data_IF_055387798608
#
_entry.id   IF_055387798608
#
_cell.length_a   1.000
_cell.length_b   1.000
_cell.length_c   1.000
_cell.angle_alpha   90.00
_cell.angle_beta   90.00
_cell.angle_gamma   90.00
#
_symmetry.space_group_name_H-M   'P 1'
#
loop_
_entity.id
_entity.type
_entity.pdbx_description
1 polymer ?
#
# COMPACT_ATOMS: atom_id res chain seq x y z
N UNK A 1 -5.13 -30.09 -8.59
CA UNK A 1 -3.93 -30.48 -7.79
C UNK A 1 -3.71 -28.54 -7.70
N UNK A 2 -3.28 -27.83 -6.50
CA UNK A 2 -2.95 -26.30 -6.20
C UNK A 2 -1.71 -26.57 -7.50
N UNK A 3 -1.77 -25.25 -8.37
CA UNK A 3 -0.85 -24.69 -9.06
C UNK A 3 -0.34 -24.24 -8.31
N UNK A 4 0.89 -25.28 -8.29
CA UNK A 4 2.45 -24.56 -7.55
C UNK A 4 3.07 -23.79 -8.66
N UNK A 5 3.18 -22.47 -8.71
CA UNK A 5 4.05 -21.06 -8.76
C UNK A 5 5.37 -21.31 -7.88
N UNK A 6 6.20 -22.05 -8.39
CA UNK A 6 7.36 -21.60 -7.61
C UNK A 6 7.33 -20.78 -6.01
N UNK A 7 6.84 -21.55 -4.74
CA UNK A 7 7.31 -20.59 -3.91
C UNK A 7 5.81 -20.01 -3.32
N UNK A 8 4.66 -19.88 -4.24
CA UNK A 8 3.57 -18.48 -3.87
C UNK A 8 2.49 -19.22 -4.12
N UNK A 9 1.50 -20.24 -3.33
CA UNK A 9 0.71 -20.42 -3.90
C UNK A 9 -0.37 -19.29 -4.41
N UNK A 10 -1.38 -19.78 -5.32
CA UNK A 10 -2.64 -18.68 -5.95
C UNK A 10 -3.71 -18.68 -4.84
N UNK A 11 -4.05 -17.61 -4.05
CA UNK A 11 -4.88 -17.26 -3.12
C UNK A 11 -6.15 -18.16 -3.88
N UNK A 12 -7.10 -18.34 -2.92
CA UNK A 12 -8.18 -19.62 -2.74
C UNK A 12 -9.33 -18.53 -3.57
N UNK A 13 -9.48 -16.91 -3.00
CA UNK A 13 -9.99 -15.93 -3.81
C UNK A 13 -9.80 -15.89 -5.19
N UNK A 14 -8.73 -15.60 -5.48
CA UNK A 14 -8.27 -16.01 -6.96
C UNK A 14 -8.83 -16.98 -7.93
N UNK A 15 -8.80 -18.03 -7.22
CA UNK A 15 -9.20 -19.29 -7.79
C UNK A 15 -10.60 -19.68 -7.81
N UNK A 16 -11.39 -19.02 -7.37
CA UNK A 16 -12.87 -19.10 -6.85
C UNK A 16 -12.89 -17.87 -7.76
N UNK A 17 -12.49 -16.53 -8.06
CA UNK A 17 -13.22 -15.37 -8.34
C UNK A 17 -13.79 -16.28 -10.12
N UNK A 18 -15.22 -15.59 -10.66
CA UNK A 18 -16.05 -15.83 -11.97
C UNK A 18 -15.93 -14.36 -12.37
N UNK A 19 -15.03 -14.46 -13.11
CA UNK A 19 -15.12 -12.52 -13.95
C UNK A 19 -16.74 -12.18 -14.75
N UNK A 20 -17.33 -13.49 -14.87
CA UNK A 20 -18.62 -13.32 -15.55
C UNK A 20 -19.80 -13.12 -14.47
N UNK A 21 -19.12 -13.21 -13.16
CA UNK A 21 -20.75 -13.02 -12.00
C UNK A 21 -20.87 -11.73 -12.53
N UNK A 22 -22.12 -11.28 -11.87
CA UNK A 22 -22.47 -9.57 -11.67
C UNK A 22 -21.48 -9.25 -10.40
N UNK A 23 -21.20 -7.81 -10.79
CA UNK A 23 -20.56 -7.40 -9.72
C UNK A 23 -20.93 -5.84 -9.70
N UNK A 24 -20.72 -5.88 -8.66
CA UNK A 24 -21.12 -4.20 -8.04
C UNK A 24 -20.63 -3.19 -8.40
N UNK A 25 -19.30 -3.44 -8.91
CA UNK A 25 -18.37 -2.28 -9.81
C UNK A 25 -18.91 -2.40 -11.19
N UNK A 26 -18.31 -1.56 -12.29
CA UNK A 26 -18.53 -1.80 -13.47
C UNK A 26 -16.89 -2.61 -14.01
N UNK A 27 -16.86 -3.82 -13.97
CA UNK A 27 -15.83 -4.37 -13.99
C UNK A 27 -15.33 -3.66 -15.19
N UNK A 28 -15.24 -3.82 -16.12
CA UNK A 28 -14.49 -3.39 -17.91
C UNK A 28 -13.86 -1.63 -17.09
N UNK A 29 -14.49 -0.86 -17.09
CA UNK A 29 -14.38 0.39 -16.79
C UNK A 29 -13.36 0.49 -15.42
N UNK A 30 -13.47 -0.38 -14.44
CA UNK A 30 -12.27 -0.58 -13.36
C UNK A 30 -10.98 -1.44 -14.60
N UNK A 31 -11.22 -2.47 -14.87
CA UNK A 31 -9.60 -2.84 -16.14
C UNK A 31 -9.33 -2.05 -17.01
N UNK A 32 -10.01 -1.21 -17.61
CA UNK A 32 -9.64 -0.54 -18.35
C UNK A 32 -8.36 1.09 -17.55
N UNK A 33 -8.71 1.42 -16.34
CA UNK A 33 -8.11 1.79 -15.66
C UNK A 33 -6.78 1.58 -14.99
N UNK A 34 -6.17 -0.03 -15.23
CA UNK A 34 -5.71 -0.55 -14.37
C UNK A 34 -4.81 -1.50 -15.44
N UNK A 35 -5.51 -1.64 -16.48
CA UNK A 35 -4.55 -2.41 -17.68
C UNK A 35 -5.12 -2.21 -18.72
N UNK A 36 -3.71 -1.27 -19.41
CA UNK A 36 -4.13 0.09 -20.36
C UNK A 36 -4.15 -1.48 -21.84
N UNK A 37 -4.96 -0.83 -22.97
CA UNK A 37 -5.40 -1.81 -23.90
C UNK A 37 -4.28 -2.36 -25.04
N UNK A 38 -3.02 -1.71 -24.86
CA UNK A 38 -1.47 -2.30 -25.33
C UNK A 38 -1.39 -3.44 -24.46
N UNK A 39 -1.24 -3.64 -23.29
CA UNK A 39 -0.95 -5.02 -22.57
C UNK A 39 -2.48 -6.08 -22.47
N UNK A 40 -3.51 -5.26 -22.76
CA UNK A 40 -4.16 -6.48 -23.32
C UNK A 40 -4.25 -7.04 -24.55
N UNK A 41 -4.19 -6.51 -25.77
CA UNK A 41 -3.85 -6.73 -26.89
C UNK A 41 -2.54 -7.87 -26.80
N UNK A 42 -1.01 -7.76 -25.63
CA UNK A 42 -0.24 -8.21 -25.69
C UNK A 42 -1.03 -9.59 -25.40
N UNK A 43 -1.81 -9.88 -24.20
CA UNK A 43 -2.03 -10.49 -23.48
C UNK A 43 -2.94 -11.49 -24.62
N UNK A 44 -3.39 -10.97 -24.75
CA UNK A 44 -4.37 -11.92 -26.62
C UNK A 44 -4.02 -12.55 -27.22
N UNK A 45 -2.58 -12.14 -27.86
CA UNK A 45 -1.50 -12.64 -28.52
C UNK A 45 -0.85 -13.71 -27.66
N UNK A 46 -1.14 -14.01 -26.12
CA UNK A 46 -0.04 -15.07 -25.67
C UNK A 46 0.78 -14.67 -24.80
N UNK A 47 1.35 -13.19 -25.00
CA UNK A 47 2.82 -13.02 -24.46
C UNK A 47 2.83 -13.55 -23.03
N UNK A 48 3.54 -14.59 -22.48
CA UNK A 48 3.85 -14.91 -21.06
C UNK A 48 4.12 -13.71 -20.29
N UNK A 49 3.45 -13.93 -19.45
CA UNK A 49 3.36 -13.09 -18.04
C UNK A 49 4.54 -13.49 -17.04
N UNK A 50 5.65 -12.27 -16.75
CA UNK A 50 6.15 -12.95 -15.31
C UNK A 50 5.72 -11.46 -13.97
N UNK A 51 5.15 -11.93 -12.91
CA UNK A 51 5.37 -10.96 -12.21
C UNK A 51 6.34 -11.05 -10.77
N UNK A 52 6.57 -10.15 -10.85
CA UNK A 52 8.02 -9.85 -10.28
C UNK A 52 8.02 -9.21 -8.73
N UNK A 53 8.16 -9.74 -7.77
CA UNK A 53 7.99 -9.74 -6.64
C UNK A 53 9.29 -9.32 -5.87
N UNK A 54 9.72 -8.39 -5.52
CA UNK A 54 11.02 -7.88 -5.16
C UNK A 54 10.74 -5.93 -5.18
N UNK A 55 11.97 -5.59 -4.98
CA UNK A 55 12.46 -3.96 -4.89
C UNK A 55 12.28 -3.83 -6.45
N UNK A 56 11.63 -2.54 -7.26
CA UNK A 56 11.63 -2.45 -8.42
C UNK A 56 12.87 -2.26 -8.76
N UNK A 57 14.13 -1.72 -8.84
CA UNK A 57 15.40 -1.30 -8.82
C UNK A 57 16.03 -2.68 -9.49
N UNK A 58 15.72 -3.80 -8.54
CA UNK A 58 16.07 -4.87 -8.76
C UNK A 58 15.69 -6.15 -10.61
N UNK A 59 14.27 -5.30 -10.73
CA UNK A 59 14.08 -5.85 -11.69
C UNK A 59 14.61 -6.60 -13.12
N UNK A 60 14.57 -4.99 -13.60
CA UNK A 60 15.42 -4.94 -14.48
C UNK A 60 17.02 -5.82 -14.67
N UNK A 61 17.92 -5.62 -13.75
CA UNK A 61 19.08 -6.42 -13.62
C UNK A 61 18.67 -7.89 -13.82
N UNK A 62 17.62 -8.25 -13.16
CA UNK A 62 17.73 -9.68 -13.28
C UNK A 62 16.95 -10.09 -14.46
N UNK A 63 16.59 -9.72 -15.59
CA UNK A 63 15.67 -10.10 -16.39
C UNK A 63 16.90 -10.21 -18.02
N UNK A 64 17.54 -8.89 -17.53
CA UNK A 64 19.28 -8.61 -18.24
C UNK A 64 20.08 -9.08 -18.22
N UNK A 65 20.55 -9.89 -16.92
CA UNK A 65 21.43 -10.65 -16.60
C UNK A 65 20.73 -11.88 -16.67
N UNK A 66 19.83 -12.57 -16.13
CA UNK A 66 18.97 -14.01 -16.58
C UNK A 66 18.39 -14.68 -17.37
N UNK A 67 17.35 -13.94 -18.07
CA UNK A 67 16.68 -13.54 -19.11
C UNK A 67 17.23 -13.41 -20.56
N UNK A 68 18.52 -12.96 -21.05
CA UNK A 68 18.98 -12.65 -22.04
C UNK A 68 18.27 -11.18 -22.83
N UNK A 69 17.31 -10.92 -22.20
CA UNK A 69 16.45 -9.84 -22.74
C UNK A 69 17.75 -8.71 -23.28
N UNK A 70 17.44 -7.76 -24.13
CA UNK A 70 18.39 -6.64 -24.40
C UNK A 70 17.65 -5.36 -24.43
N UNK A 71 16.13 -5.15 -24.60
CA UNK A 71 15.61 -4.35 -24.29
C UNK A 71 14.81 -4.23 -23.70
N UNK A 72 14.32 -3.09 -23.09
CA UNK A 72 12.56 -3.34 -21.88
C UNK A 72 12.06 -1.73 -22.38
N UNK A 73 11.27 -2.14 -22.15
CA UNK A 73 9.65 -0.51 -22.88
C UNK A 73 8.76 -0.61 -21.54
N UNK A 74 9.22 0.52 -20.97
CA UNK A 74 7.82 0.81 -19.64
C UNK A 74 6.18 0.71 -20.46
N UNK A 75 5.53 -0.06 -20.50
CA UNK A 75 3.95 0.52 -21.12
C UNK A 75 3.21 0.78 -19.71
N UNK A 76 2.90 2.36 -20.40
CA UNK A 76 2.13 2.85 -19.12
C UNK A 76 1.12 2.51 -18.52
N UNK A 77 1.28 2.94 -16.88
CA UNK A 77 -0.07 2.71 -16.22
C UNK A 77 -0.52 3.69 -15.51
N UNK A 78 -1.53 3.74 -15.03
CA UNK A 78 -2.31 4.51 -14.09
C UNK A 78 -1.92 4.67 -12.38
N UNK A 79 -1.27 3.39 -12.30
CA UNK A 79 -1.18 2.67 -11.23
C UNK A 79 0.49 2.56 -10.65
N UNK A 80 0.58 2.24 -8.98
CA UNK A 80 2.19 1.87 -8.65
C UNK A 80 2.43 0.53 -9.26
N UNK A 81 2.18 -0.23 -9.55
CA UNK A 81 2.38 -1.94 -10.51
C UNK A 81 2.94 -1.11 -11.81
N UNK A 82 4.28 -1.42 -12.23
CA UNK A 82 4.62 -1.02 -13.64
C UNK A 82 4.04 -2.49 -14.69
N UNK A 83 3.81 -1.91 -15.46
CA UNK A 83 4.20 -3.16 -16.36
C UNK A 83 5.19 -3.19 -17.46
N UNK A 84 5.94 -3.83 -17.34
CA UNK A 84 7.45 -3.47 -18.80
C UNK A 84 7.24 -4.71 -19.57
N UNK A 85 7.67 -4.42 -21.28
CA UNK A 85 7.65 -5.14 -21.85
C UNK A 85 9.00 -5.24 -22.38
N UNK A 86 9.64 -6.86 -22.47
CA UNK A 86 10.69 -7.80 -22.06
C UNK A 86 11.07 -8.09 -23.66
N UNK A 87 12.01 -7.67 -24.55
CA UNK A 87 12.53 -8.16 -25.55
C UNK A 87 13.97 -8.60 -25.56
N UNK A 88 13.85 -9.97 -26.45
CA UNK A 88 15.48 -10.33 -26.72
C UNK A 88 16.24 -10.08 -28.19
N UNK A 89 16.91 -10.33 -28.44
CA UNK A 89 17.09 -10.04 -29.97
C UNK A 89 17.13 -11.23 -31.17
N UNK A 90 16.05 -11.46 -30.92
CA UNK A 90 15.15 -13.05 -31.41
C UNK A 90 13.95 -12.27 -31.59
N UNK A 91 13.40 -11.54 -31.00
CA UNK A 91 12.14 -10.97 -31.37
C UNK A 91 10.75 -11.69 -29.91
N UNK A 92 12.07 -12.35 -29.02
CA UNK A 92 11.10 -12.99 -28.20
C UNK A 92 10.21 -12.00 -26.86
N UNK A 93 9.29 -11.58 -26.79
CA UNK A 93 8.34 -10.96 -25.82
C UNK A 93 8.05 -11.52 -24.86
N UNK A 94 8.05 -10.87 -23.42
CA UNK A 94 7.33 -10.63 -21.92
C UNK A 94 7.40 -9.93 -21.56
N UNK A 95 6.04 -10.19 -20.82
CA UNK A 95 5.20 -9.34 -20.00
C UNK A 95 5.62 -9.15 -18.61
N UNK A 96 6.62 -8.31 -17.95
CA UNK A 96 7.04 -8.22 -16.49
C UNK A 96 6.12 -6.92 -15.80
N UNK A 97 5.31 -8.38 -14.95
CA UNK A 97 4.85 -7.25 -14.11
C UNK A 97 5.38 -6.62 -12.35
N UNK A 98 6.13 -5.75 -12.19
CA UNK A 98 6.54 -5.13 -11.41
C UNK A 98 6.21 -4.19 -10.01
N UNK A 99 6.35 -4.24 -9.01
CA UNK A 99 5.92 -3.11 -7.50
C UNK A 99 4.80 -3.90 -6.57
N UNK A 100 4.83 -5.09 -7.30
CA UNK A 100 4.42 -6.12 -5.79
C UNK A 100 4.99 -6.36 -4.83
N UNK A 101 4.63 -6.07 -4.15
CA UNK A 101 5.87 -5.90 -2.64
C UNK A 101 5.15 -6.55 -1.29
N UNK A 102 3.71 -7.11 -1.58
CA UNK A 102 3.08 -7.39 -0.63
C UNK A 102 2.16 -8.33 -0.75
N UNK A 103 1.44 -9.28 -0.22
CA UNK A 103 0.18 -9.75 0.21
C UNK A 103 -1.32 -9.51 -1.03
N UNK A 104 -1.43 -8.27 -0.45
CA UNK A 104 -2.49 -7.85 -0.81
C UNK A 104 -2.74 -7.41 -2.44
N UNK A 105 -1.25 -6.57 -2.89
CA UNK A 105 -0.86 -6.11 -4.49
C UNK A 105 -0.80 -7.12 -5.10
N UNK A 106 -0.36 -8.81 -4.63
CA UNK A 106 -0.42 -9.67 -5.38
C UNK A 106 -1.55 -10.57 -6.04
N UNK A 107 -2.13 -10.58 -4.74
CA UNK A 107 -4.18 -11.42 -4.89
C UNK A 107 -4.43 -10.39 -5.89
N UNK A 108 -4.49 -8.94 -5.96
CA UNK A 108 -5.03 -8.15 -6.55
C UNK A 108 -4.69 -8.16 -8.20
N UNK A 109 -3.37 -7.77 -8.19
CA UNK A 109 -2.85 -7.99 -9.80
C UNK A 109 -3.16 -9.43 -10.45
N UNK A 110 -2.96 -10.79 -9.31
CA UNK A 110 -3.74 -12.19 -10.18
C UNK A 110 -5.21 -11.68 -10.45
N UNK A 111 -6.22 -11.09 -9.56
CA UNK A 111 -7.73 -11.10 -10.02
C UNK A 111 -7.48 -10.30 -11.21
N UNK A 112 -6.85 -9.20 -11.37
CA UNK A 112 -7.12 -8.38 -12.43
C UNK A 112 -6.53 -8.78 -14.15
N UNK A 113 -5.41 -9.98 -13.84
CA UNK A 113 -4.99 -10.09 -14.92
C UNK A 113 -6.29 -11.66 -15.22
N UNK A 114 -6.46 -12.48 -14.37
CA UNK A 114 -8.23 -13.66 -14.59
C UNK A 114 -8.76 -12.44 -14.87
N UNK A 115 -9.06 -11.60 -14.46
CA UNK A 115 -10.57 -10.33 -15.22
C UNK A 115 -10.13 -10.00 -16.71
N UNK A 116 -9.01 -9.80 -16.78
CA UNK A 116 -9.39 -9.31 -18.31
C UNK A 116 -8.74 -11.16 -19.48
N UNK A 117 -9.06 -12.36 -18.61
CA UNK A 117 -8.87 -13.49 -19.24
C UNK A 117 -7.61 -14.13 -19.36
N UNK A 118 -6.68 -13.68 -19.06
CA UNK A 118 -5.10 -14.46 -18.68
C UNK A 118 -5.08 -15.73 -17.95
N UNK A 119 -4.85 -17.05 -18.62
CA UNK A 119 -4.61 -18.36 -18.04
C UNK A 119 -3.74 -18.19 -16.37
N UNK A 120 -3.94 -18.32 -15.50
CA UNK A 120 -2.64 -18.51 -14.43
C UNK A 120 -2.05 -19.17 -14.85
N UNK A 121 -1.70 -20.53 -15.36
CA UNK A 121 -0.95 -20.89 -16.07
C UNK A 121 0.27 -20.41 -16.78
N UNK A 122 -0.22 -18.94 -17.68
CA UNK A 122 0.82 -18.40 -18.26
C UNK A 122 1.26 -17.53 -17.35
N UNK A 123 1.23 -17.67 -16.18
CA UNK A 123 1.45 -16.21 -15.35
C UNK A 123 2.48 -17.14 -14.06
N UNK A 124 4.15 -16.65 -14.22
CA UNK A 124 5.28 -17.04 -13.57
C UNK A 124 5.75 -15.95 -12.60
N UNK A 125 6.04 -16.19 -11.26
CA UNK A 125 5.82 -15.61 -10.51
C UNK A 125 8.10 -15.90 -9.73
N UNK A 126 8.21 -14.50 -9.77
CA UNK A 126 9.94 -14.48 -9.60
C UNK A 126 10.06 -13.29 -8.18
N UNK A 127 10.92 -14.09 -7.05
CA UNK A 127 10.57 -13.37 -6.48
C UNK A 127 9.68 -14.22 -4.96
N UNK A 128 9.75 -13.34 -3.94
CA UNK A 128 9.30 -13.68 -2.54
C UNK A 128 8.48 -12.86 -1.61
N UNK A 129 7.32 -12.60 -1.72
CA UNK A 129 6.70 -11.73 -0.29
C UNK A 129 7.34 -11.46 0.62
N UNK A 130 7.66 -13.01 1.59
CA UNK A 130 8.37 -13.02 2.85
C UNK A 130 9.10 -12.29 3.02
N UNK A 131 10.09 -12.14 1.55
CA UNK A 131 11.33 -11.24 1.78
C UNK A 131 11.30 -9.91 1.32
N UNK A 132 10.21 -9.72 0.59
CA UNK A 132 9.77 -8.58 0.68
C UNK A 132 9.17 -7.95 1.90
N UNK A 133 8.51 -8.69 3.07
CA UNK A 133 7.95 -8.29 3.95
C UNK A 133 9.01 -8.46 5.21
N UNK A 134 10.15 -8.69 5.16
CA UNK A 134 11.40 -9.14 6.31
C UNK A 134 11.79 -7.69 6.10
N UNK A 135 12.50 -6.66 4.48
CA UNK A 135 13.06 -5.64 4.40
C UNK A 135 11.84 -4.64 4.72
N UNK A 136 10.94 -5.07 4.73
CA UNK A 136 10.28 -3.67 4.88
C UNK A 136 9.67 -3.64 6.73
N UNK A 137 9.70 -4.45 7.45
CA UNK A 137 9.68 -4.38 8.20
C UNK A 137 10.81 -3.95 8.88
N UNK A 138 12.02 -4.18 8.26
CA UNK A 138 13.36 -3.78 8.82
C UNK A 138 13.47 -2.04 8.62
N UNK A 139 13.33 -1.77 7.78
CA UNK A 139 13.15 -0.51 7.38
C UNK A 139 12.26 0.30 8.52
N UNK A 140 11.04 -0.12 8.66
CA UNK A 140 9.76 0.45 9.28
C UNK A 140 10.71 0.33 10.70
N UNK A 141 11.12 -0.75 11.38
CA UNK A 141 11.81 -0.94 12.31
C UNK A 141 12.81 0.75 13.06
N UNK A 142 13.92 0.73 11.89
CA UNK A 142 14.72 1.08 11.96
C UNK A 142 14.10 3.30 11.35
N UNK A 143 13.34 3.52 10.69
CA UNK A 143 13.18 4.76 10.40
C UNK A 143 11.79 5.17 11.73
N UNK A 144 11.31 4.15 12.53
CA UNK A 144 10.48 4.18 13.30
C UNK A 144 11.07 4.88 14.48
N UNK A 145 12.47 4.23 15.25
CA UNK A 145 13.03 3.93 16.43
C UNK A 145 13.82 5.30 16.02
N UNK A 146 14.04 5.39 14.96
CA UNK A 146 14.66 6.91 14.95
C UNK A 146 13.38 8.13 14.42
N UNK A 147 12.19 7.86 14.55
CA UNK A 147 11.17 8.81 14.55
C UNK A 147 10.87 8.97 16.20
N UNK A 148 10.37 7.95 16.79
CA UNK A 148 9.91 7.98 18.34
C UNK A 148 10.85 7.31 18.94
N UNK A 149 12.17 7.18 18.92
CA UNK A 149 13.09 6.51 20.00
C UNK A 149 12.24 5.88 21.33
N UNK A 150 12.84 5.67 22.53
CA UNK A 150 12.30 4.77 23.46
C UNK A 150 10.92 5.76 23.91
N UNK A 151 10.29 6.56 23.66
CA UNK A 151 9.29 7.33 24.16
C UNK A 151 7.86 6.18 24.13
N UNK A 152 7.25 6.45 24.89
CA UNK A 152 5.94 5.64 25.30
C UNK A 152 5.29 6.49 23.93
N UNK A 153 3.94 5.88 23.48
CA UNK A 153 3.26 6.12 22.56
C UNK A 153 1.66 6.18 23.16
N UNK A 154 1.35 7.52 23.05
CA UNK A 154 -0.08 7.75 23.77
C UNK A 154 -1.07 7.26 23.27
N UNK A 155 -1.10 8.34 21.63
CA UNK A 155 -1.78 7.49 20.66
C UNK A 155 -1.33 6.92 19.76
N UNK A 156 -1.78 5.94 18.88
CA UNK A 156 -1.48 5.50 17.79
C UNK A 156 -2.95 5.32 16.62
N UNK A 157 -2.49 5.85 15.18
CA UNK A 157 -3.86 6.01 14.57
C UNK A 157 -3.86 5.44 13.33
N UNK A 158 -3.94 4.17 12.85
CA UNK A 158 -3.80 3.72 11.64
C UNK A 158 -4.96 3.89 10.70
N UNK A 159 -4.73 4.72 9.01
CA UNK A 159 -5.32 5.18 8.56
C UNK A 159 -6.09 6.69 8.18
N UNK A 160 -6.05 7.51 9.62
CA UNK A 160 -6.07 8.93 9.34
C UNK A 160 -5.12 9.36 9.66
N UNK A 161 -4.35 9.66 8.64
CA UNK A 161 -2.37 10.61 9.34
C UNK A 161 -3.16 11.67 9.56
N UNK A 162 -4.07 12.43 8.41
CA UNK A 162 -3.70 14.20 8.10
C UNK A 162 -4.79 14.50 9.26
N UNK A 163 -6.40 13.46 9.56
CA UNK A 163 -6.78 13.85 10.68
C UNK A 163 -6.24 13.97 12.34
N UNK A 164 -5.00 12.89 12.47
CA UNK A 164 -4.47 13.17 14.05
C UNK A 164 -3.62 14.22 13.92
N UNK A 165 -3.18 15.00 12.64
CA UNK A 165 -1.99 15.59 12.68
C UNK A 165 -3.33 17.45 12.70
N UNK A 166 -4.38 17.60 12.04
CA UNK A 166 -5.04 18.77 12.68
C UNK A 166 -5.52 18.67 13.39
N UNK A 167 -6.51 17.43 14.07
CA UNK A 167 -6.75 17.58 15.72
C UNK A 167 -5.89 18.13 16.64
N UNK A 168 -4.32 17.52 16.78
CA UNK A 168 -3.59 17.93 17.66
C UNK A 168 -2.97 18.99 17.25
N UNK A 169 -2.92 19.57 16.31
CA UNK A 169 -3.06 21.61 16.06
C UNK A 169 -3.93 22.29 16.68
N UNK A 170 -5.19 21.65 16.11
CA UNK A 170 -6.37 22.65 16.80
C UNK A 170 -6.19 22.55 18.37
N UNK A 171 -5.81 21.43 19.13
CA UNK A 171 -6.16 21.38 20.63
C UNK A 171 -4.59 21.94 21.07
N UNK A 172 -3.45 22.23 20.36
CA UNK A 172 -2.87 22.58 20.82
C UNK A 172 -2.33 24.32 20.82
N UNK A 173 -2.55 24.54 19.83
CA UNK A 173 -2.93 26.18 18.58
C UNK A 173 -4.10 26.66 18.53
N UNK A 174 -4.82 26.68 19.23
CA UNK A 174 -6.24 26.70 18.78
C UNK A 174 -6.51 28.47 18.09
N UNK A 175 -5.74 29.22 19.19
CA UNK A 175 -5.65 30.22 18.10
C UNK A 175 -4.80 30.74 16.71
N UNK A 176 -3.64 30.12 16.46
CA UNK A 176 -3.12 29.87 15.64
C UNK A 176 -3.96 29.42 14.27
N UNK A 177 -4.45 27.96 15.05
CA UNK A 177 -5.34 27.48 14.10
C UNK A 177 -6.73 28.10 13.44
N UNK A 178 -7.21 29.37 14.45
CA UNK A 178 -8.19 29.90 13.91
C UNK A 178 -8.28 30.78 12.67
N UNK A 179 -7.81 30.41 11.67
CA UNK A 179 -7.84 31.21 10.11
C UNK A 179 -8.97 30.52 9.77
N UNK A 180 -9.31 31.25 8.25
CA UNK A 180 -9.50 31.03 7.45
C UNK A 180 -9.15 30.10 6.45
N UNK A 181 -9.39 29.08 6.49
CA UNK A 181 -8.28 27.92 5.36
C UNK A 181 -9.56 27.93 4.29
N UNK A 182 -9.15 28.06 2.95
CA UNK A 182 -9.96 27.78 1.58
C UNK A 182 -9.89 26.66 1.54
N UNK A 183 -9.13 25.50 1.50
CA UNK A 183 -9.43 24.17 1.68
C UNK A 183 -8.31 23.45 2.59
N UNK A 184 -8.57 22.28 3.00
CA UNK A 184 -7.91 21.10 4.08
C UNK A 184 -6.67 21.30 3.76
N UNK A 185 -6.51 21.40 1.99
CA UNK A 185 -4.63 21.16 2.37
C UNK A 185 -3.91 22.28 2.53
N UNK A 186 -4.50 23.75 2.55
CA UNK A 186 -4.04 24.77 3.16
C UNK A 186 -3.61 24.65 4.99
N UNK A 187 -5.12 24.29 5.49
CA UNK A 187 -5.27 24.06 6.79
C UNK A 187 -3.89 22.92 7.57
N UNK A 188 -3.80 21.74 6.62
CA UNK A 188 -2.89 20.64 6.70
C UNK A 188 -1.45 21.17 6.99
N UNK A 189 -1.22 21.90 5.82
CA UNK A 189 0.08 22.70 5.87
C UNK A 189 0.34 23.65 7.05
N UNK A 190 -0.75 24.30 7.32
CA UNK A 190 -0.64 25.41 9.11
C UNK A 190 -0.38 24.44 9.84
N UNK A 191 -1.27 23.44 10.33
CA UNK A 191 -0.79 22.45 11.30
C UNK A 191 0.45 21.96 11.43
N UNK A 192 1.15 21.25 10.11
CA UNK A 192 2.56 20.61 9.97
C UNK A 192 3.64 21.55 10.21
N UNK A 193 3.23 22.94 9.63
CA UNK A 193 4.38 24.24 10.18
C UNK A 193 4.50 24.46 11.67
N UNK A 194 3.21 24.16 12.42
CA UNK A 194 3.19 24.68 13.87
C UNK A 194 3.27 23.20 14.23
N UNK A 195 3.40 22.32 14.11
CA UNK A 195 3.98 21.02 14.72
C UNK A 195 5.38 20.74 14.46
N UNK A 196 6.07 21.10 13.38
CA UNK A 196 7.37 20.98 12.75
C UNK A 196 7.84 21.95 14.31
N UNK A 197 7.58 22.96 14.18
CA UNK A 197 8.17 24.46 15.17
C UNK A 197 8.74 23.72 16.61
N UNK A 198 7.04 23.49 17.09
CA UNK A 198 6.78 23.60 18.71
C UNK A 198 6.87 21.31 19.15
N UNK A 199 6.87 21.06 17.85
CA UNK A 199 6.29 19.28 18.60
C UNK A 199 7.15 18.72 17.97
N UNK A 200 8.70 18.63 17.28
CA UNK A 200 9.43 17.98 16.83
C UNK A 200 8.33 16.81 15.98
N UNK A 201 7.92 17.10 14.50
CA UNK A 201 7.04 16.47 13.82
C UNK A 201 7.93 15.98 13.02
N UNK A 202 7.87 14.68 12.95
CA UNK A 202 8.43 13.96 11.41
C UNK A 202 7.53 13.81 11.07
N UNK A 203 7.23 13.80 9.12
CA UNK A 203 6.58 12.83 8.38
C UNK A 203 8.10 11.96 7.93
N UNK A 204 7.62 10.62 7.51
CA UNK A 204 8.56 9.28 7.28
C UNK A 204 7.47 9.01 6.23
N UNK A 205 8.41 8.36 5.08
CA UNK A 205 8.01 7.96 3.90
C UNK A 205 9.13 6.71 3.62
N UNK A 206 8.54 5.23 3.89
CA UNK A 206 8.56 4.30 3.37
C UNK A 206 8.70 3.66 1.92
N UNK A 207 9.75 4.23 1.18
CA UNK A 207 9.81 3.83 -0.66
C UNK A 207 8.62 4.08 -1.11
N UNK A 208 7.80 5.55 -0.96
CA UNK A 208 6.28 5.53 -0.81
C UNK A 208 5.67 4.68 -1.04
N UNK A 209 5.55 3.62 -0.23
CA UNK A 209 5.23 2.25 -0.51
C UNK A 209 4.08 2.85 1.33
N UNK A 210 4.52 3.74 2.19
CA UNK A 210 4.00 3.37 3.17
C UNK A 210 4.57 4.99 4.07
N UNK A 211 3.68 5.63 4.50
CA UNK A 211 4.07 6.74 5.57
C UNK A 211 3.66 6.54 6.41
N UNK A 212 4.41 7.70 7.81
CA UNK A 212 4.04 7.72 9.07
C UNK A 212 3.90 9.18 9.56
N UNK A 213 3.73 9.76 10.65
CA UNK A 213 3.86 10.48 11.36
C UNK A 213 3.88 10.01 12.93
N UNK A 214 4.70 11.59 13.18
CA UNK A 214 5.52 11.27 14.51
C UNK A 214 5.05 13.21 15.31
N UNK A 215 4.37 13.16 16.26
CA UNK A 215 4.18 14.28 17.05
C UNK A 215 4.97 14.28 18.43
N UNK A 216 5.40 14.85 19.08
CA UNK A 216 6.21 14.74 20.51
C UNK A 216 4.84 15.93 21.01
N UNK A 217 4.58 15.15 22.64
CA UNK A 217 3.85 15.95 23.48
C UNK A 217 4.36 15.58 24.82
N UNK A 218 3.61 16.50 25.39
CA UNK A 218 3.77 16.36 26.76
C UNK A 218 2.06 15.89 27.35
N UNK A 219 2.09 14.81 28.13
CA UNK A 219 1.01 14.73 28.81
C UNK A 219 0.91 14.17 30.36
N UNK A 220 0.48 14.87 31.28
CA UNK A 220 0.46 15.02 32.66
C UNK A 220 2.15 15.07 32.82
N UNK A 221 2.65 15.51 32.18
CA UNK A 221 4.20 16.03 32.22
C UNK A 221 4.89 15.42 32.19
N UNK A 222 4.51 14.70 30.89
CA UNK A 222 5.70 13.12 30.90
C UNK A 222 5.52 13.37 29.35
N UNK A 223 6.97 12.99 28.91
CA UNK A 223 7.24 13.24 26.86
C UNK A 223 6.52 11.91 26.35
N UNK A 224 5.70 11.59 25.31
CA UNK A 224 5.53 11.12 25.11
C UNK A 224 4.84 11.55 23.46
N UNK A 225 4.84 10.33 22.54
CA UNK A 225 4.42 10.39 21.07
C UNK A 225 3.08 10.06 20.91
N UNK A 226 2.57 11.02 19.82
CA UNK A 226 1.38 10.52 18.89
C UNK A 226 2.26 9.78 17.54
N UNK A 227 1.08 8.80 16.84
CA UNK A 227 1.60 8.45 15.83
C UNK A 227 0.52 8.36 15.15
N UNK A 228 0.83 8.55 13.82
CA UNK A 228 -0.20 8.33 12.71
C UNK A 228 0.17 8.15 11.40
N UNK A 229 -1.10 6.79 10.80
CA UNK A 229 -0.35 6.72 9.57
C UNK A 229 -1.25 6.27 8.40
N UNK A 230 -0.23 6.79 7.29
CA UNK A 230 -1.55 6.66 6.31
C UNK A 230 -1.63 5.40 5.87
N UNK A 231 -3.50 5.08 5.65
CA UNK A 231 -3.59 3.59 5.49
C UNK A 231 -3.02 2.32 4.97
N UNK A 232 -2.16 1.93 5.10
CA UNK A 232 -1.04 0.55 4.90
C UNK A 232 -2.60 -0.43 4.62
N UNK A 233 -2.40 -1.04 3.66
CA UNK A 233 -3.02 -2.16 3.09
C UNK A 233 -2.44 -3.31 3.50
N UNK A 234 -3.54 -4.17 4.31
CA UNK A 234 -3.36 -5.51 4.21
C UNK A 234 -2.78 -5.70 5.26
N UNK A 235 -1.55 -6.74 4.98
CA UNK A 235 -0.35 -7.13 5.87
C UNK A 235 0.49 -6.26 6.12
N UNK A 236 0.93 -5.16 5.56
CA UNK A 236 1.75 -4.06 5.79
C UNK A 236 1.31 -3.55 7.07
N UNK A 237 -0.63 -3.35 7.14
CA UNK A 237 -0.93 -2.79 8.29
C UNK A 237 -0.71 -3.16 9.72
N UNK A 238 -0.96 -5.14 9.58
CA UNK A 238 -0.21 -6.02 10.71
C UNK A 238 0.78 -6.10 10.88
N UNK A 239 1.82 -5.51 10.11
CA UNK A 239 3.63 -5.52 10.61
C UNK A 239 3.62 -4.42 11.26
N UNK A 240 2.72 -3.13 10.91
CA UNK A 240 3.03 -1.92 11.33
C UNK A 240 2.57 -2.04 13.17
N UNK A 241 0.98 -2.50 12.93
CA UNK A 241 0.65 -2.85 14.33
C UNK A 241 1.62 -3.69 15.34
N UNK A 242 1.78 -4.66 14.94
CA UNK A 242 2.60 -5.50 15.68
C UNK A 242 4.04 -5.02 15.89
N UNK A 243 4.30 -4.35 15.30
CA UNK A 243 5.41 -3.48 15.46
C UNK A 243 5.76 -2.57 16.38
N UNK A 244 4.30 -1.76 16.83
CA UNK A 244 4.04 -0.94 17.83
C UNK A 244 3.95 -1.49 19.03
N UNK A 245 3.15 -2.17 18.94
CA UNK A 245 2.80 -3.22 20.50
C UNK A 245 3.74 -4.20 20.76
N UNK A 246 5.00 -4.71 20.16
CA UNK A 246 5.85 -5.14 20.55
C UNK A 246 7.22 -4.77 20.94
N UNK A 247 6.64 -3.12 20.58
CA UNK A 247 8.75 -2.12 20.73
C UNK A 247 8.14 -1.53 21.95
N UNK A 248 7.09 -0.74 22.13
CA UNK A 248 6.55 0.49 22.78
C UNK A 248 5.32 0.14 23.41
N UNK A 249 5.14 1.04 24.42
CA UNK A 249 3.83 1.07 25.72
C UNK A 249 3.22 1.73 24.66
N UNK A 250 1.90 1.35 24.52
CA UNK A 250 0.87 1.94 23.49
C UNK A 250 -0.35 1.96 24.28
N UNK A 251 -0.67 3.62 24.93
CA UNK A 251 -1.98 4.14 25.65
C UNK A 251 -3.34 3.78 24.85
N UNK A 252 -3.47 4.11 23.47
CA UNK A 252 -4.17 3.94 23.15
C UNK A 252 -4.05 3.68 21.29
N UNK A 253 -4.95 2.90 20.95
CA UNK A 253 -4.74 2.45 19.14
C UNK A 253 -6.60 2.42 18.45
N UNK A 254 -6.45 3.16 17.36
CA UNK A 254 -7.23 3.63 16.60
C UNK A 254 -7.17 3.06 15.56
N UNK A 255 -7.92 2.47 14.78
CA UNK A 255 -8.02 2.57 13.42
C UNK A 255 -8.88 3.19 12.80
N UNK A 256 -8.98 3.70 11.35
CA UNK A 256 -9.95 4.66 10.57
C UNK A 256 -9.70 3.96 9.28
N UNK A 257 -10.81 3.70 8.49
CA UNK A 257 -10.53 3.07 7.09
C UNK A 257 -11.74 3.16 6.64
N UNK A 258 -11.67 3.50 5.21
CA UNK A 258 -13.29 3.40 4.06
C UNK A 258 -13.52 2.09 3.81
N UNK A 259 -14.63 1.51 4.32
CA UNK A 259 -15.28 0.30 4.00
C UNK A 259 -16.46 0.69 2.90
N UNK A 260 -16.59 -0.86 2.00
CA UNK A 260 -17.66 -1.03 1.39
C UNK A 260 -19.05 -1.79 2.36
N UNK A 261 -20.27 -1.52 3.13
CA UNK A 261 -21.57 -1.68 3.88
C UNK A 261 -21.83 -2.92 2.91
N UNK A 262 -22.18 -3.93 3.13
CA UNK A 262 -22.66 -5.28 2.60
C UNK A 262 -24.04 -4.66 3.10
N UNK A 263 -24.70 -4.44 3.78
CA UNK A 263 -25.66 -3.67 4.63
C UNK A 263 -26.58 -2.86 3.37
N UNK A 264 -27.79 -3.76 2.72
CA UNK A 264 -28.73 -2.98 1.53
C UNK A 264 -28.98 -1.37 2.09
N UNK A 265 -29.20 -1.55 3.47
CA UNK A 265 -29.71 0.12 4.29
C UNK A 265 -28.12 0.96 4.27
N UNK A 266 -26.84 0.77 4.18
CA UNK A 266 -25.99 1.74 4.95
C UNK A 266 -25.95 2.81 3.72
N UNK A 267 -25.94 4.18 4.17
CA UNK A 267 -25.72 5.59 2.90
C UNK A 267 -24.15 5.42 3.18
N UNK A 268 -24.07 6.20 2.11
CA UNK A 268 -22.63 6.25 1.86
C UNK A 268 -22.15 7.67 2.54
N UNK A 269 -21.17 7.39 2.96
CA UNK A 269 -20.82 8.36 4.53
C UNK A 269 -21.26 7.98 5.50
N UNK A 270 -21.62 7.07 5.90
CA UNK A 270 -22.19 6.48 7.07
C UNK A 270 -20.85 5.93 7.60
N UNK A 271 -20.63 6.56 9.35
CA UNK A 271 -19.85 5.65 10.41
C UNK A 271 -20.05 4.51 10.96
N UNK A 272 -19.46 3.50 10.49
CA UNK A 272 -19.37 2.05 11.42
C UNK A 272 -18.55 1.55 12.56
N UNK A 273 -18.90 2.02 13.72
CA UNK A 273 -18.16 1.53 14.62
C UNK A 273 -17.90 -0.16 14.96
N UNK A 274 -16.58 -0.64 14.81
CA UNK A 274 -16.62 -2.38 15.15
C UNK A 274 -16.71 -1.66 16.89
N UNK A 275 -17.98 -2.36 17.41
CA UNK A 275 -17.63 -3.01 18.49
C UNK A 275 -17.32 -5.05 18.95
N UNK A 276 -16.68 -5.10 19.91
CA UNK A 276 -16.40 -6.87 20.41
C UNK A 276 -18.03 -7.08 20.81
N UNK A 277 -19.07 -7.32 20.18
CA UNK A 277 -20.03 -8.32 20.98
C UNK A 277 -19.28 -9.33 22.06
#
# INVERSE_FOLDING_TARGET
MPSNIMGMGIPECVLSFNPKAKHTIPLGAYLDARISGPIQDLVKQGTPIDLFVGPIEDMEPYYFHNGNYTHTHTLNTRSSIKYLLFEDDKGFQKIVIAGISNESKFTHTLLQLKAVGVPLEQISVKGDIEFCAKIFQRKLYKEFQQAVGDKPIALAVMGNRSGMVLEVAHRLYPGEMKGPFKTADEEERKAVQLLKKNNNYKEVDIDGIFKFSTIDVMIDGKPQALVSFRMPNGDLSRIATRLLLDKHEVGGFVMVGAGGSLKKDSAVGSYQVTTTS
#
